data_IF_647844346621
#
_entry.id   IF_647844346621
#
_cell.length_a   1.000
_cell.length_b   1.000
_cell.length_c   1.000
_cell.angle_alpha   90.00
_cell.angle_beta   90.00
_cell.angle_gamma   90.00
#
_symmetry.space_group_name_H-M   'P 1'
#
loop_
_entity.id
_entity.type
_entity.pdbx_description
1 polymer ?
#
# COMPACT_ATOMS: atom_id res chain seq x y z
N UNK A 1 -15.57 -29.97 -1.65
CA UNK A 1 -14.28 -29.43 -0.45
C UNK A 1 -15.39 -28.24 0.43
N UNK A 2 -15.77 -28.26 1.29
CA UNK A 2 -16.19 -26.37 1.92
C UNK A 2 -14.93 -26.34 2.55
N UNK A 3 -14.68 -24.78 2.24
CA UNK A 3 -13.62 -24.09 2.77
C UNK A 3 -14.39 -22.56 2.79
N UNK A 4 -13.99 -21.88 3.67
CA UNK A 4 -14.88 -20.50 4.04
C UNK A 4 -13.83 -19.55 3.18
N UNK A 5 -12.98 -19.56 2.74
CA UNK A 5 -12.47 -18.68 1.92
C UNK A 5 -10.97 -19.47 1.05
N UNK A 6 -11.11 -18.61 -0.08
CA UNK A 6 -9.45 -19.38 -0.94
C UNK A 6 -8.74 -18.34 -0.51
N UNK A 7 -8.42 -17.36 -0.21
CA UNK A 7 -7.44 -16.59 -0.41
C UNK A 7 -8.11 -15.30 1.03
N UNK A 8 -7.17 -14.90 1.65
CA UNK A 8 -6.93 -13.45 2.39
C UNK A 8 -5.65 -13.04 2.33
N UNK A 9 -5.77 -11.50 1.87
CA UNK A 9 -4.70 -10.99 1.39
C UNK A 9 -4.43 -9.75 2.20
N UNK A 10 -3.38 -9.26 2.48
CA UNK A 10 -3.32 -7.32 2.86
C UNK A 10 -3.28 -6.94 1.73
N UNK A 11 -3.27 -5.83 1.23
CA UNK A 11 -3.03 -4.82 0.15
C UNK A 11 -3.30 -3.37 0.81
N UNK A 12 -1.98 -2.71 0.18
CA UNK A 12 -1.77 -1.23 0.38
C UNK A 12 -0.89 -0.63 -0.89
N UNK A 13 -0.88 0.95 -0.90
CA UNK A 13 -0.17 1.43 -1.34
C UNK A 13 1.43 0.89 -1.77
N UNK A 14 1.70 0.42 -3.29
CA UNK A 14 2.85 0.30 -3.28
C UNK A 14 4.14 1.62 -3.60
N UNK A 15 5.09 1.47 -2.67
CA UNK A 15 5.63 2.75 -2.03
C UNK A 15 6.99 3.03 -2.84
N UNK A 16 6.92 1.53 -3.37
CA UNK A 16 7.99 1.58 -3.99
C UNK A 16 8.60 1.88 -5.92
N UNK A 17 7.21 1.69 -6.25
CA UNK A 17 6.77 2.66 -7.82
C UNK A 17 7.66 3.50 -7.87
N UNK A 18 8.08 3.57 -8.94
CA UNK A 18 9.29 4.52 -9.74
C UNK A 18 8.12 5.57 -10.61
N UNK A 19 6.98 5.01 -10.53
CA UNK A 19 6.48 5.81 -11.23
C UNK A 19 5.82 6.50 -10.22
N UNK A 20 5.43 8.17 -10.98
CA UNK A 20 4.29 9.37 -10.32
C UNK A 20 3.12 8.61 -10.10
N UNK A 21 2.42 7.60 -10.61
CA UNK A 21 0.98 7.30 -10.51
C UNK A 21 0.89 6.11 -8.95
N UNK A 22 0.04 6.18 -8.58
CA UNK A 22 -0.51 5.26 -6.80
C UNK A 22 -0.96 4.05 -7.23
N UNK A 23 -0.14 3.26 -6.89
CA UNK A 23 -0.66 1.68 -7.54
C UNK A 23 -1.08 0.72 -6.08
N UNK A 24 -2.00 0.13 -6.43
CA UNK A 24 -2.10 -0.88 -5.33
C UNK A 24 -0.97 -1.92 -5.19
N UNK A 25 -0.73 -2.64 -4.43
CA UNK A 25 0.06 -3.78 -4.57
C UNK A 25 -0.57 -4.98 -3.22
N UNK A 26 -0.55 -6.37 -3.59
CA UNK A 26 -0.71 -7.39 -2.39
C UNK A 26 0.48 -7.22 -1.87
N UNK A 27 0.65 -6.97 -0.53
CA UNK A 27 1.69 -6.82 0.18
C UNK A 27 2.24 -8.62 0.96
N UNK A 28 0.78 -8.78 1.65
CA UNK A 28 0.89 -10.33 2.30
C UNK A 28 -0.28 -11.13 1.62
N UNK A 29 -0.29 -12.50 0.95
CA UNK A 29 -1.32 -13.26 0.83
C UNK A 29 -1.12 -14.63 1.59
N UNK A 30 -2.65 -15.46 1.78
CA UNK A 30 -2.62 -16.70 2.86
C UNK A 30 -3.50 -17.50 1.47
N UNK A 31 -3.36 -18.88 1.89
CA UNK A 31 -2.18 -19.21 1.58
C UNK A 31 -1.18 -18.60 0.78
N UNK A 32 0.31 -18.67 1.10
CA UNK A 32 1.48 -17.77 0.43
C UNK A 32 1.34 -18.39 -1.64
N UNK A 33 1.35 -19.85 -1.13
CA UNK A 33 1.32 -20.81 -2.82
C UNK A 33 -0.19 -20.72 -2.89
N UNK A 34 -0.18 -21.09 -4.04
CA UNK A 34 -1.16 -21.31 -5.03
C UNK A 34 -1.64 -22.91 -4.52
N UNK A 35 -3.21 -22.81 -4.54
CA UNK A 35 -3.50 -25.11 -4.44
C UNK A 35 -4.11 -24.92 -6.12
N UNK A 36 -3.50 -26.38 -6.28
CA UNK A 36 -3.94 -26.91 -7.12
C UNK A 36 -5.52 -26.74 -7.87
N UNK A 37 -6.54 -26.54 -6.45
CA UNK A 37 -8.13 -26.58 -7.25
C UNK A 37 -8.32 -24.97 -7.54
N UNK A 38 -7.14 -23.98 -6.88
CA UNK A 38 -7.66 -22.23 -7.16
C UNK A 38 -6.34 -21.74 -7.43
N UNK A 39 -6.51 -20.88 -8.29
CA UNK A 39 -5.42 -20.15 -8.64
C UNK A 39 -5.35 -18.64 -7.92
N UNK A 40 -4.63 -18.12 -7.84
CA UNK A 40 -4.54 -16.68 -6.93
C UNK A 40 -5.71 -15.95 -8.37
N UNK A 41 -6.19 -15.00 -8.06
CA UNK A 41 -6.66 -13.91 -8.96
C UNK A 41 -5.91 -12.58 -9.16
N UNK A 42 -4.97 -12.40 -10.39
CA UNK A 42 -4.59 -11.16 -10.94
C UNK A 42 -4.85 -10.47 -10.98
N UNK A 43 -4.61 -9.10 -10.15
CA UNK A 43 -4.84 -7.80 -9.87
C UNK A 43 -6.09 -7.63 -9.36
N UNK A 44 -6.46 -8.58 -7.78
CA UNK A 44 -6.91 -8.47 -6.93
C UNK A 44 -7.16 -7.17 -6.15
N UNK A 45 -5.84 -6.68 -5.76
CA UNK A 45 -5.80 -5.18 -5.40
C UNK A 45 -6.67 -4.37 -6.17
N UNK A 46 -6.64 -4.65 -7.56
CA UNK A 46 -7.60 -3.44 -8.62
C UNK A 46 -9.33 -3.52 -7.49
N UNK A 47 -9.81 -4.76 -7.47
CA UNK A 47 -10.85 -4.58 -6.73
C UNK A 47 -11.56 -4.62 -5.63
N UNK A 48 -10.12 -4.43 -4.52
CA UNK A 48 -10.03 -3.99 -3.28
C UNK A 48 -10.43 -2.22 -2.73
N UNK A 49 -9.95 -1.88 -4.05
CA UNK A 49 -10.29 -0.09 -4.10
C UNK A 49 -10.98 0.23 -5.34
N UNK A 50 -11.99 0.33 -5.44
CA UNK A 50 -12.89 0.35 -6.79
C UNK A 50 -13.15 2.12 -6.95
N UNK A 51 -12.45 2.92 -6.03
CA UNK A 51 -12.02 4.40 -6.38
C UNK A 51 -10.80 4.61 -6.92
N UNK A 52 -9.98 3.34 -7.11
CA UNK A 52 -8.39 3.92 -7.28
C UNK A 52 -7.85 3.78 -5.91
N UNK A 53 -6.49 3.12 -6.00
CA UNK A 53 -5.19 4.07 -5.48
C UNK A 53 -5.10 5.22 -4.90
N UNK A 54 -5.13 5.35 -3.91
CA UNK A 54 -4.72 7.49 -3.63
C UNK A 54 -4.56 7.66 -1.95
N UNK A 55 -3.62 8.74 -2.03
CA UNK A 55 -3.37 9.18 -0.42
C UNK A 55 -4.80 9.61 0.09
N UNK A 56 -4.94 9.80 0.93
CA UNK A 56 -5.67 10.81 1.68
C UNK A 56 -4.99 12.06 2.72
N UNK A 57 -5.51 13.51 2.63
CA UNK A 57 -4.86 14.25 3.71
C UNK A 57 -6.00 14.08 4.56
N UNK A 58 -6.96 13.47 5.07
CA UNK A 58 -8.26 13.38 5.71
C UNK A 58 -8.03 12.36 6.73
N UNK A 59 -8.89 12.22 7.51
CA UNK A 59 -9.22 11.32 8.14
C UNK A 59 -10.51 10.84 7.63
N UNK A 60 -10.54 9.28 7.06
CA UNK A 60 -11.28 8.26 6.79
C UNK A 60 -12.10 7.56 7.20
N UNK A 61 -13.53 7.06 7.63
CA UNK A 61 -13.65 5.84 8.81
C UNK A 61 -13.42 4.75 7.92
N UNK A 62 -13.13 3.29 8.74
CA UNK A 62 -12.97 2.55 7.76
C UNK A 62 -14.49 1.67 7.20
N UNK A 63 -14.28 1.45 5.94
CA UNK A 63 -14.98 0.81 5.03
C UNK A 63 -15.35 -0.67 5.04
N UNK A 64 -16.48 -1.30 4.81
CA UNK A 64 -16.71 -2.61 4.79
C UNK A 64 -17.84 -2.91 3.47
N UNK A 65 -17.03 -4.02 2.62
CA UNK A 65 -18.13 -4.25 1.05
C UNK A 65 -17.59 -5.25 0.92
N UNK A 66 -18.27 -5.79 0.19
CA UNK A 66 -18.21 -6.88 -0.81
C UNK A 66 -18.43 -6.42 -1.91
N UNK A 67 -16.85 -7.42 -2.96
CA UNK A 67 -17.28 -7.61 -4.11
C UNK A 67 -17.54 -8.56 -4.85
N UNK A 68 -18.31 -8.84 -6.29
CA UNK A 68 -18.54 -9.86 -7.30
C UNK A 68 -17.64 -10.10 -8.00
N UNK A 69 -16.43 -11.45 -8.39
CA UNK A 69 -16.12 -11.34 -9.44
C UNK A 69 -16.53 -12.33 -10.12
N UNK A 70 -16.69 -12.23 -11.09
CA UNK A 70 -17.24 -13.50 -12.07
C UNK A 70 -15.84 -13.94 -12.97
N UNK A 71 -15.80 -15.29 -12.52
CA UNK A 71 -14.61 -15.99 -13.78
C UNK A 71 -15.19 -16.40 -15.12
N UNK A 72 -14.56 -16.54 -16.54
CA UNK A 72 -15.00 -16.94 -17.77
C UNK A 72 -15.65 -17.98 -17.92
N UNK A 73 -15.96 -19.06 -16.81
CA UNK A 73 -16.81 -19.94 -16.66
C UNK A 73 -18.34 -19.30 -16.08
N UNK A 74 -18.49 -18.33 -15.65
CA UNK A 74 -19.56 -17.75 -15.30
C UNK A 74 -19.65 -17.77 -13.91
N UNK A 75 -18.72 -18.30 -12.73
CA UNK A 75 -18.97 -18.69 -11.50
C UNK A 75 -18.67 -17.41 -10.82
N UNK A 76 -19.39 -17.26 -9.66
CA UNK A 76 -18.69 -15.89 -8.72
C UNK A 76 -18.36 -16.41 -7.32
N UNK A 77 -17.08 -15.54 -7.41
CA UNK A 77 -16.24 -15.41 -6.56
C UNK A 77 -16.58 -14.21 -5.82
N UNK A 78 -16.85 -14.16 -4.37
CA UNK A 78 -16.93 -13.14 -3.06
C UNK A 78 -15.91 -12.65 -2.74
N UNK A 79 -15.51 -11.40 -2.75
CA UNK A 79 -14.42 -10.69 -2.05
C UNK A 79 -15.09 -9.61 -1.25
N UNK A 80 -14.72 -10.06 -0.11
CA UNK A 80 -15.20 -9.29 1.06
C UNK A 80 -13.95 -8.15 1.58
N UNK A 81 -14.02 -7.18 1.36
CA UNK A 81 -12.83 -6.24 1.69
C UNK A 81 -13.33 -5.28 2.55
N UNK A 82 -12.35 -5.20 3.67
CA UNK A 82 -12.17 -4.20 4.60
C UNK A 82 -11.34 -3.25 4.84
N UNK A 83 -11.42 -1.66 4.37
CA UNK A 83 -10.40 -0.91 4.45
C UNK A 83 -10.37 0.27 5.37
N UNK A 84 -8.96 0.17 5.79
CA UNK A 84 -8.76 1.37 7.16
C UNK A 84 -7.61 1.81 6.38
N UNK A 85 -7.76 3.17 7.10
CA UNK A 85 -6.26 4.56 6.68
C UNK A 85 -5.41 4.56 8.18
N UNK A 86 -4.17 4.35 7.54
CA UNK A 86 -2.85 4.82 8.69
C UNK A 86 -2.44 5.76 8.00
N UNK A 87 -1.33 6.46 8.83
CA UNK A 87 -0.52 7.30 9.17
C UNK A 87 0.34 6.81 8.17
N UNK A 88 0.51 7.86 6.81
CA UNK A 88 2.31 7.15 6.32
C UNK A 88 3.59 7.57 6.57
N UNK A 89 4.03 6.62 7.16
CA UNK A 89 5.57 7.16 7.77
C UNK A 89 6.56 7.99 6.30
N UNK A 90 7.01 8.82 5.97
CA UNK A 90 7.92 9.00 5.21
C UNK A 90 8.52 8.14 5.25
N UNK A 91 8.80 6.82 3.79
CA UNK A 91 10.02 6.34 3.97
C UNK A 91 11.19 7.34 3.48
N UNK A 92 12.46 6.83 4.03
CA UNK A 92 13.89 7.40 3.73
C UNK A 92 13.72 6.66 2.35
N UNK A 93 13.73 7.18 1.22
CA UNK A 93 14.56 6.81 0.02
C UNK A 93 15.56 6.24 0.24
N UNK A 94 16.41 5.27 0.63
CA UNK A 94 17.60 4.44 0.20
C UNK A 94 18.71 5.07 -0.88
N UNK A 95 19.17 6.48 -0.20
CA UNK A 95 20.00 6.94 -1.18
C UNK A 95 20.92 5.79 -1.12
N UNK A 96 21.57 5.42 -2.51
CA UNK A 96 22.76 4.26 -2.77
C UNK A 96 23.94 5.27 -2.17
N UNK A 97 24.70 4.75 -1.26
CA UNK A 97 25.93 5.70 -0.85
C UNK A 97 26.99 5.03 -2.30
N UNK A 98 27.18 6.25 -2.99
CA UNK A 98 28.40 6.29 -3.93
C UNK A 98 29.44 6.17 -2.79
N UNK A 99 30.80 5.48 -2.60
CA UNK A 99 31.97 5.43 -1.88
C UNK A 99 32.78 6.48 -2.07
N UNK A 100 33.46 6.92 -1.00
CA UNK A 100 33.86 8.03 -0.82
C UNK A 100 35.27 7.93 -1.64
N UNK A 101 36.12 9.29 -2.23
CA UNK A 101 37.73 9.80 -1.54
C UNK A 101 36.99 11.34 -1.52
N UNK A 102 38.12 11.48 -0.63
CA UNK A 102 38.40 12.71 0.73
C UNK A 102 39.02 13.69 -0.07
N UNK A 103 38.37 15.22 0.18
CA UNK A 103 39.51 16.39 0.94
C UNK A 103 38.65 17.19 1.98
N UNK A 104 39.59 17.62 2.67
CA UNK A 104 38.95 18.60 3.65
C UNK A 104 38.95 19.81 3.11
N UNK A 105 38.21 20.81 3.66
CA UNK A 105 38.42 22.63 4.15
C UNK A 105 37.33 22.67 5.33
N UNK A 106 37.36 23.79 6.46
CA UNK A 106 36.42 24.12 7.05
C UNK A 106 35.66 25.59 7.09
N UNK A 107 34.53 26.15 7.26
CA UNK A 107 34.82 27.04 7.98
C UNK A 107 33.06 27.47 8.77
N UNK A 108 32.86 28.01 9.92
CA UNK A 108 31.93 29.24 10.50
C UNK A 108 30.23 29.01 10.08
N UNK A 109 29.88 28.88 11.24
CA UNK A 109 28.49 28.51 11.42
C UNK A 109 27.47 30.30 11.34
N UNK A 110 26.40 29.63 11.69
CA UNK A 110 25.06 30.39 12.73
C UNK A 110 23.76 29.87 12.66
N UNK A 111 23.51 30.16 13.62
CA UNK A 111 22.04 29.23 14.36
C UNK A 111 21.06 29.87 13.54
N UNK A 112 19.98 29.37 12.93
CA UNK A 112 18.39 29.92 13.78
C UNK A 112 17.50 29.12 13.41
N UNK A 113 16.67 28.87 14.88
CA UNK A 113 15.50 28.26 15.01
C UNK A 113 14.54 28.68 13.93
N UNK A 114 13.78 27.75 13.33
CA UNK A 114 12.33 27.52 13.14
C UNK A 114 11.50 26.37 12.64
N UNK A 115 10.96 26.55 14.32
CA UNK A 115 10.04 26.13 14.93
C UNK A 115 8.64 26.51 14.04
N UNK A 116 8.22 26.64 12.87
CA UNK A 116 6.75 27.14 12.70
C UNK A 116 6.67 26.90 11.35
N UNK A 117 6.17 25.08 11.45
CA UNK A 117 5.18 24.61 10.36
C UNK A 117 5.23 23.29 10.29
N UNK A 118 5.70 22.11 11.77
CA UNK A 118 5.33 21.03 12.01
C UNK A 118 3.33 20.91 12.20
N UNK A 119 2.73 21.62 11.34
CA UNK A 119 1.49 20.99 10.68
C UNK A 119 1.50 19.74 9.44
N UNK A 120 2.60 18.77 9.56
CA UNK A 120 2.85 18.00 9.31
C UNK A 120 1.64 17.15 8.54
N UNK A 121 1.19 17.54 7.33
CA UNK A 121 -0.75 17.30 7.22
C UNK A 121 0.42 15.91 6.96
N UNK A 122 -0.02 14.61 7.62
CA UNK A 122 0.62 12.87 7.30
C UNK A 122 -0.31 12.67 6.64
N UNK A 123 0.31 12.50 5.25
CA UNK A 123 -0.56 11.71 4.32
C UNK A 123 -1.41 10.33 4.85
N UNK A 124 -2.80 9.71 4.71
CA UNK A 124 -2.65 8.30 5.21
C UNK A 124 -2.75 7.70 3.60
N UNK A 125 -2.57 6.73 4.16
CA UNK A 125 -2.41 5.35 3.43
C UNK A 125 -3.75 4.32 3.67
N UNK A 126 -4.14 4.20 2.04
CA UNK A 126 -5.55 3.04 2.64
C UNK A 126 -4.90 1.15 2.69
N UNK A 127 -5.09 0.73 3.61
CA UNK A 127 -5.05 -0.86 3.94
C UNK A 127 -6.21 -1.71 3.28
N UNK A 128 -6.18 -2.52 3.02
CA UNK A 128 -6.83 -3.53 2.67
C UNK A 128 -6.72 -4.72 3.16
N UNK A 129 -7.82 -5.30 4.27
CA UNK A 129 -7.67 -6.69 4.40
C UNK A 129 -9.04 -7.38 3.25
N UNK A 130 -8.99 -7.86 2.47
CA UNK A 130 -9.08 -9.22 1.59
C UNK A 130 -8.78 -10.27 1.59
#
# INVERSE_FOLDING_TARGET
MSRLADYFIVAGIDRDSKNEEVKGKVIQRFPSKDRKDATFPEGLELFCQPGGWNYSYYYKPPTFFVAVLTDMEGDHRYCACFTFYEKCTPTKSKSKAVKATSREVAKDGSQSDSSLSEKRFFRRCPWHLC
#
